data_IF_211944085236
#
_entry.id   IF_211944085236
#
_cell.length_a   1.000
_cell.length_b   1.000
_cell.length_c   1.000
_cell.angle_alpha   90.00
_cell.angle_beta   90.00
_cell.angle_gamma   90.00
#
_symmetry.space_group_name_H-M   'P 1'
#
loop_
_entity.id
_entity.type
_entity.pdbx_description
1 polymer ?
#
# COMPACT_ATOMS: atom_id res chain seq x y z
N UNK A 1 26.70 5.44 -22.63
CA UNK A 1 27.10 3.69 -23.30
C UNK A 1 26.23 2.89 -22.96
N UNK A 2 26.01 2.28 -21.41
CA UNK A 2 25.86 1.60 -20.77
C UNK A 2 23.81 1.60 -21.41
N UNK A 3 23.29 3.10 -21.75
CA UNK A 3 21.69 2.84 -21.38
C UNK A 3 22.15 2.10 -23.29
N UNK A 4 22.59 2.82 -24.39
CA UNK A 4 22.61 2.82 -25.14
C UNK A 4 22.96 1.11 -25.86
N UNK A 5 23.85 0.42 -24.99
CA UNK A 5 24.20 -0.90 -24.96
C UNK A 5 23.27 -1.84 -24.56
N UNK A 6 22.54 -1.71 -23.68
CA UNK A 6 20.84 -2.00 -22.83
C UNK A 6 19.66 -2.12 -24.17
N UNK A 7 19.74 -0.66 -24.77
CA UNK A 7 18.75 -0.48 -25.70
C UNK A 7 17.82 -1.31 -27.01
N UNK A 8 19.12 -2.16 -27.54
CA UNK A 8 18.42 -3.66 -27.93
C UNK A 8 17.77 -4.87 -27.35
N UNK A 9 18.29 -4.94 -25.90
CA UNK A 9 17.60 -5.56 -25.00
C UNK A 9 16.28 -5.12 -24.75
N UNK A 10 16.31 -4.07 -23.95
CA UNK A 10 15.00 -3.38 -23.47
C UNK A 10 13.87 -3.24 -24.61
N UNK A 11 14.08 -2.36 -25.53
CA UNK A 11 13.27 -2.31 -26.79
C UNK A 11 12.30 -3.85 -27.02
N UNK A 12 12.94 -4.84 -27.42
CA UNK A 12 12.28 -6.22 -27.15
C UNK A 12 11.45 -6.26 -25.72
N UNK A 13 12.27 -6.39 -25.08
CA UNK A 13 11.37 -6.31 -23.65
C UNK A 13 10.02 -5.42 -23.27
N UNK A 14 10.34 -4.34 -23.41
CA UNK A 14 9.03 -3.44 -23.96
C UNK A 14 8.08 -3.56 -24.86
N UNK A 15 8.43 -4.26 -25.39
CA UNK A 15 7.37 -4.81 -26.80
C UNK A 15 7.08 -5.94 -26.52
N UNK A 16 7.21 -6.91 -25.95
CA UNK A 16 6.36 -7.74 -25.23
C UNK A 16 5.83 -7.58 -23.87
N UNK A 17 6.08 -6.45 -23.33
CA UNK A 17 5.34 -6.45 -22.27
C UNK A 17 4.13 -5.56 -21.98
N UNK A 18 4.40 -4.56 -22.72
CA UNK A 18 3.14 -3.17 -23.56
C UNK A 18 2.23 -4.71 -23.85
N UNK A 19 2.17 -5.41 -24.36
CA UNK A 19 0.27 -6.08 -24.91
C UNK A 19 0.23 -6.87 -23.33
N UNK A 20 1.00 -7.19 -22.51
CA UNK A 20 1.07 -8.18 -21.13
C UNK A 20 0.02 -6.92 -20.19
N UNK A 21 0.18 -5.77 -19.94
CA UNK A 21 -0.40 -4.58 -19.26
C UNK A 21 -1.67 -4.41 -19.66
N UNK A 22 -2.20 -5.10 -21.13
CA UNK A 22 -3.70 -4.91 -21.26
C UNK A 22 -4.65 -5.90 -20.62
N UNK A 23 -3.79 -7.32 -20.31
CA UNK A 23 -4.67 -8.61 -19.44
C UNK A 23 -4.48 -8.50 -18.36
N UNK A 24 -3.58 -7.75 -17.79
CA UNK A 24 -2.96 -7.77 -16.14
C UNK A 24 -4.16 -6.86 -15.23
N UNK A 25 -4.51 -7.32 -14.27
CA UNK A 25 -5.50 -6.78 -13.03
C UNK A 25 -5.51 -5.76 -12.72
N UNK A 26 -6.08 -5.03 -12.17
CA UNK A 26 -5.76 -3.33 -11.33
C UNK A 26 -4.74 -3.55 -10.48
N UNK A 27 -4.83 -5.01 -9.48
CA UNK A 27 -4.28 -4.44 -7.96
C UNK A 27 -3.92 -6.29 -7.92
N UNK A 28 -2.96 -6.49 -7.47
CA UNK A 28 -2.57 -7.39 -6.76
C UNK A 28 -3.55 -8.52 -5.27
N UNK A 29 -4.31 -9.19 -4.95
CA UNK A 29 -4.62 -9.80 -3.35
C UNK A 29 -3.86 -10.74 -3.42
N UNK A 30 -3.33 -10.24 -1.95
CA UNK A 30 -2.87 -11.56 -1.13
C UNK A 30 -3.99 -12.18 0.11
N UNK A 31 -4.57 -13.19 -0.08
CA UNK A 31 -5.23 -13.88 0.35
C UNK A 31 -4.62 -14.27 2.24
N UNK A 32 -5.79 -14.09 3.35
CA UNK A 32 -5.17 -14.19 4.43
C UNK A 32 -4.61 -15.37 5.07
N UNK A 33 -3.37 -15.66 5.33
CA UNK A 33 -3.05 -17.27 5.51
C UNK A 33 -4.03 -17.91 6.17
N UNK A 34 -4.10 -19.69 6.41
CA UNK A 34 -4.89 -20.12 6.59
C UNK A 34 -5.47 -20.24 8.21
N UNK A 35 -4.21 -19.57 8.69
CA UNK A 35 -4.60 -19.52 10.62
C UNK A 35 -4.96 -18.38 10.80
N UNK A 36 -5.34 -17.63 9.87
CA UNK A 36 -6.07 -16.25 10.29
C UNK A 36 -7.49 -15.77 10.37
N UNK A 37 -7.70 -15.75 11.74
CA UNK A 37 -8.97 -15.38 12.24
C UNK A 37 -9.99 -13.53 12.24
N UNK A 38 -10.66 -13.64 11.28
CA UNK A 38 -11.21 -12.58 11.15
C UNK A 38 -12.00 -11.70 12.57
N UNK A 39 -12.04 -10.53 13.07
CA UNK A 39 -12.78 -10.11 13.60
C UNK A 39 -14.33 -10.37 13.39
N UNK A 40 -14.89 -10.82 14.68
CA UNK A 40 -16.46 -10.80 14.33
C UNK A 40 -17.55 -9.43 13.54
N UNK A 41 -17.69 -9.57 13.25
CA UNK A 41 -18.37 -8.63 12.45
C UNK A 41 -19.48 -7.67 13.49
N UNK A 42 -18.94 -6.40 13.13
CA UNK A 42 -19.96 -5.37 14.63
C UNK A 42 -21.18 -4.89 14.15
N UNK A 43 -22.24 -5.21 15.25
CA UNK A 43 -23.54 -5.29 15.33
C UNK A 43 -23.87 -4.08 15.79
N UNK A 44 -24.05 -2.70 15.20
CA UNK A 44 -23.98 -1.49 16.12
C UNK A 44 -24.97 -1.54 16.50
N UNK A 45 -26.55 -2.42 16.08
CA UNK A 45 -27.64 -2.46 17.30
C UNK A 45 -27.87 -2.99 19.08
N UNK A 46 -26.55 -3.94 18.80
CA UNK A 46 -26.68 -4.77 20.12
C UNK A 46 -25.39 -4.89 20.43
N UNK A 47 -23.96 -4.07 19.84
CA UNK A 47 -22.85 -4.19 20.52
C UNK A 47 -22.55 -2.85 21.16
N UNK A 48 -21.17 -2.03 22.13
CA UNK A 48 -21.33 -0.99 22.00
C UNK A 48 -20.28 -0.27 21.00
N UNK A 49 -20.17 1.26 21.16
CA UNK A 49 -19.30 1.53 20.44
C UNK A 49 -18.19 1.27 19.84
N UNK A 50 -17.39 1.35 18.71
CA UNK A 50 -16.36 0.08 18.42
C UNK A 50 -15.74 1.41 17.46
N UNK A 51 -13.96 1.51 17.97
CA UNK A 51 -13.35 2.71 17.19
C UNK A 51 -12.23 1.86 16.10
N UNK A 52 -12.36 2.17 15.13
CA UNK A 52 -11.38 1.45 14.15
C UNK A 52 -9.65 2.11 14.22
N UNK A 53 -8.64 2.05 13.91
CA UNK A 53 -7.22 2.29 13.99
C UNK A 53 -6.69 2.15 12.70
N UNK A 54 -6.61 3.47 11.97
CA UNK A 54 -6.03 3.24 10.95
C UNK A 54 -4.58 4.22 10.89
N UNK A 55 -3.68 3.82 9.58
CA UNK A 55 -2.48 4.39 9.37
C UNK A 55 -2.45 4.77 8.36
N UNK A 56 -1.92 6.07 7.64
CA UNK A 56 -1.25 6.16 5.98
C UNK A 56 -0.14 6.58 6.26
N UNK A 57 0.55 6.11 5.77
CA UNK A 57 1.99 6.55 5.17
C UNK A 57 2.79 6.64 3.94
N UNK A 58 3.36 7.12 3.45
CA UNK A 58 4.40 7.31 2.34
C UNK A 58 5.40 6.71 2.79
N UNK A 59 6.07 6.13 1.90
CA UNK A 59 7.12 4.92 2.22
C UNK A 59 8.70 5.36 1.16
N UNK A 60 8.34 5.91 0.44
CA UNK A 60 8.83 6.47 -0.64
C UNK A 60 9.80 5.49 -1.18
N UNK A 61 9.41 3.89 -1.54
CA UNK A 61 10.18 2.65 -1.92
C UNK A 61 10.21 2.49 -3.27
N UNK A 62 11.12 3.72 -4.04
CA UNK A 62 11.26 3.59 -5.42
C UNK A 62 12.02 2.21 -6.27
N UNK A 63 11.92 2.09 -7.21
CA UNK A 63 12.89 1.16 -7.87
C UNK A 63 14.43 1.33 -7.52
N UNK A 64 15.03 0.62 -7.15
CA UNK A 64 16.72 0.97 -7.44
C UNK A 64 17.15 2.43 -8.27
N UNK A 65 16.68 1.81 -9.91
CA UNK A 65 17.36 2.81 -11.18
C UNK A 65 16.88 4.55 -10.43
N UNK A 66 15.63 4.79 -10.16
CA UNK A 66 14.96 5.79 -9.38
C UNK A 66 15.22 6.35 -8.65
N UNK A 67 15.67 5.12 -7.45
CA UNK A 67 15.59 5.17 -5.65
C UNK A 67 17.54 5.95 -5.40
N UNK A 68 18.33 5.32 -6.94
CA UNK A 68 19.55 6.38 -6.55
C UNK A 68 19.77 7.89 -6.75
N UNK A 69 18.91 8.17 -7.82
CA UNK A 69 19.09 9.50 -7.82
C UNK A 69 18.25 10.60 -6.91
N UNK A 70 17.23 10.01 -6.09
CA UNK A 70 17.03 10.74 -4.45
C UNK A 70 17.68 10.19 -3.09
N UNK A 71 18.69 9.02 -3.45
CA UNK A 71 19.90 8.71 -2.41
C UNK A 71 18.86 7.76 -1.64
N UNK A 72 17.82 7.23 -1.84
CA UNK A 72 16.86 6.36 -1.05
C UNK A 72 17.43 4.86 -1.64
N UNK A 73 18.56 4.37 -2.21
CA UNK A 73 18.82 3.31 -1.97
C UNK A 73 18.14 2.09 -1.02
N UNK A 74 18.33 0.51 -1.90
CA UNK A 74 18.33 -0.43 -0.28
C UNK A 74 16.64 -0.51 -0.50
N UNK A 75 15.33 0.03 -1.06
CA UNK A 75 14.30 -0.19 -1.14
C UNK A 75 13.77 -1.06 -0.20
N UNK A 76 14.36 -2.53 -0.85
CA UNK A 76 13.94 -3.94 0.03
C UNK A 76 14.41 -4.27 1.38
N UNK A 77 15.84 -3.64 1.80
CA UNK A 77 16.07 -3.19 3.53
C UNK A 77 15.12 -2.35 4.06
N UNK A 78 15.00 -1.48 3.52
CA UNK A 78 14.23 -0.13 4.07
C UNK A 78 12.85 -0.62 3.60
N UNK A 79 12.06 -1.44 3.25
CA UNK A 79 10.62 -1.85 3.25
C UNK A 79 10.82 -2.83 4.66
N UNK A 80 12.05 -3.89 4.81
CA UNK A 80 11.97 -4.83 5.85
C UNK A 80 12.31 -4.15 7.29
N UNK A 81 12.48 -3.21 7.45
CA UNK A 81 12.81 -2.49 8.75
C UNK A 81 11.60 -1.58 8.74
N UNK A 82 11.04 -1.02 7.96
CA UNK A 82 9.71 -0.14 8.20
C UNK A 82 8.76 -1.61 8.33
N UNK A 83 8.53 -2.96 7.93
CA UNK A 83 7.44 -3.60 8.16
C UNK A 83 7.72 -3.96 9.80
N UNK A 84 8.87 -4.43 10.14
CA UNK A 84 9.66 -4.32 11.71
C UNK A 84 8.73 -3.41 12.68
N UNK A 85 8.55 -1.98 12.31
CA UNK A 85 7.93 -0.93 13.21
C UNK A 85 6.60 -0.87 12.82
N UNK A 86 5.71 -1.14 11.62
CA UNK A 86 4.91 -1.18 11.65
C UNK A 86 4.25 -2.72 12.14
N UNK A 87 4.98 -3.80 12.67
CA UNK A 87 4.68 -4.73 13.71
C UNK A 87 4.43 -4.53 14.94
N UNK A 88 5.32 -3.76 15.80
CA UNK A 88 5.00 -2.70 16.49
C UNK A 88 3.57 -2.30 17.23
N UNK A 89 3.35 -1.54 15.83
CA UNK A 89 1.85 -1.00 16.43
C UNK A 89 0.54 -2.10 15.78
N UNK A 90 1.03 -3.13 15.21
CA UNK A 90 0.26 -4.48 14.83
C UNK A 90 -0.19 -5.39 16.55
N UNK A 91 1.19 -5.30 17.12
CA UNK A 91 0.60 -6.44 18.09
C UNK A 91 -0.38 -5.97 19.22
N UNK A 92 -0.86 -7.04 19.26
CA UNK A 92 -2.42 -6.22 20.28
C UNK A 92 -1.95 -5.50 21.26
N UNK A 93 -2.52 -4.31 21.66
CA UNK A 93 -2.52 -3.69 22.78
C UNK A 93 -3.56 -4.22 24.00
N UNK A 94 -2.36 -4.29 25.18
CA UNK A 94 -3.12 -4.86 26.50
C UNK A 94 -4.34 -3.87 26.87
N UNK A 95 -4.13 -2.46 26.58
CA UNK A 95 -5.70 -1.62 26.44
C UNK A 95 -6.55 -1.68 25.25
N UNK A 96 -7.22 -2.88 24.90
CA UNK A 96 -7.98 -2.51 23.61
C UNK A 96 -8.03 -1.06 23.45
N UNK A 97 -8.57 -1.36 22.03
CA UNK A 97 -9.11 0.12 21.78
C UNK A 97 -11.29 0.10 22.14
N UNK A 98 -10.88 0.27 23.58
CA UNK A 98 -12.50 0.03 24.22
C UNK A 98 -12.32 1.23 24.60
N UNK A 99 -11.58 2.39 24.79
CA UNK A 99 -11.81 3.78 25.05
C UNK A 99 -11.87 4.79 23.54
N UNK A 100 -12.72 5.21 22.85
CA UNK A 100 -13.27 6.28 22.61
C UNK A 100 -13.35 7.43 23.24
N UNK A 101 -11.77 7.63 23.96
CA UNK A 101 -11.96 9.20 25.18
C UNK A 101 -12.04 9.91 24.08
N UNK A 102 -13.48 10.16 24.80
CA UNK A 102 -14.09 11.78 24.28
C UNK A 102 -13.25 12.87 24.52
N UNK A 103 -12.10 13.48 23.48
CA UNK A 103 -11.75 14.55 23.33
C UNK A 103 -11.95 15.45 24.64
N UNK A 104 -10.73 15.52 25.68
CA UNK A 104 -11.34 16.23 26.74
C UNK A 104 -11.56 17.74 26.36
N UNK A 105 -12.09 18.28 27.10
CA UNK A 105 -12.66 20.05 27.03
C UNK A 105 -11.77 20.50 26.53
N UNK A 106 -11.05 21.19 25.44
CA UNK A 106 -10.06 22.63 25.05
C UNK A 106 -8.96 21.87 24.60
N UNK A 107 -8.84 20.62 23.79
CA UNK A 107 -7.82 20.20 23.16
C UNK A 107 -8.04 20.10 21.56
N UNK A 108 -7.71 21.16 20.66
CA UNK A 108 -7.64 20.87 19.42
C UNK A 108 -6.03 20.23 19.30
N UNK A 109 -5.55 19.45 19.54
CA UNK A 109 -4.17 18.65 19.62
C UNK A 109 -4.20 17.04 19.01
N UNK A 110 -3.28 17.24 18.00
CA UNK A 110 -3.46 15.89 17.39
C UNK A 110 -1.79 15.01 18.10
N UNK A 111 -1.09 14.14 19.06
CA UNK A 111 -0.51 13.66 19.71
C UNK A 111 0.86 13.26 18.78
N UNK A 112 1.85 13.77 18.81
CA UNK A 112 2.93 13.52 18.51
C UNK A 112 3.85 12.06 19.23
N UNK A 113 3.56 10.86 18.51
CA UNK A 113 4.37 9.71 19.56
C UNK A 113 5.44 9.21 18.44
N UNK A 114 6.42 8.78 19.78
CA UNK A 114 7.70 8.16 18.57
C UNK A 114 7.35 6.91 17.99
N UNK A 115 6.44 6.66 17.77
CA UNK A 115 5.83 5.12 17.77
C UNK A 115 4.53 4.83 17.12
N UNK A 116 4.64 3.73 16.60
CA UNK A 116 3.59 3.42 15.30
C UNK A 116 2.25 3.03 16.53
N UNK A 117 0.87 3.53 16.32
CA UNK A 117 -0.05 3.29 17.15
C UNK A 117 -0.46 1.81 17.51
N UNK A 118 -0.73 1.16 18.85
CA UNK A 118 -1.02 0.16 18.62
C UNK A 118 -2.43 0.00 18.40
N UNK A 119 -3.02 -1.44 17.69
CA UNK A 119 -4.89 -1.57 17.52
C UNK A 119 -4.88 -0.94 16.14
N UNK A 120 -4.10 -1.15 15.10
CA UNK A 120 -4.18 -0.57 13.82
C UNK A 120 -5.32 -2.03 13.40
N UNK A 121 -6.53 -1.81 12.60
CA UNK A 121 -6.90 -2.38 12.06
C UNK A 121 -6.99 -2.03 10.50
N UNK A 122 -6.54 -0.98 9.94
CA UNK A 122 -6.12 -0.65 9.04
C UNK A 122 -4.79 0.15 8.23
N UNK A 123 -3.91 -0.48 7.25
CA UNK A 123 -2.72 -0.10 7.16
C UNK A 123 -2.87 0.62 5.52
N UNK A 124 -2.73 2.05 5.05
CA UNK A 124 -2.58 2.22 4.13
C UNK A 124 -1.64 2.94 3.63
N UNK A 125 -0.34 2.40 2.89
CA UNK A 125 0.71 2.83 2.22
C UNK A 125 0.83 3.21 0.67
N UNK A 126 2.01 4.20 1.09
CA UNK A 126 1.99 5.03 -0.97
C UNK A 126 3.57 5.05 -1.18
N UNK A 127 3.62 5.49 -2.29
CA UNK A 127 5.04 5.25 -3.15
C UNK A 127 5.20 3.86 -2.81
N UNK A 128 5.06 2.96 -2.70
CA UNK A 128 5.14 1.01 -2.73
C UNK A 128 5.69 1.08 -3.78
N UNK A 129 6.64 1.92 -4.95
CA UNK A 129 6.44 1.06 -6.61
C UNK A 129 7.62 0.22 -6.63
N UNK A 130 8.57 -0.20 -6.03
CA UNK A 130 9.75 -1.18 -6.14
C UNK A 130 8.61 -2.67 -5.41
N UNK A 131 8.30 -3.70 -6.38
CA UNK A 131 7.43 -4.65 -6.02
C UNK A 131 7.92 -5.67 -5.23
N UNK A 132 9.52 -5.74 -5.29
CA UNK A 132 10.09 -6.64 -4.31
C UNK A 132 10.20 -6.05 -2.81
N UNK A 133 10.21 -4.91 -2.31
CA UNK A 133 9.92 -4.13 -1.66
C UNK A 133 8.58 -4.36 -0.90
N UNK A 134 7.47 -4.06 -1.80
CA UNK A 134 6.22 -4.55 -1.62
C UNK A 134 5.93 -5.68 -1.21
N UNK A 135 6.38 -6.80 -1.62
CA UNK A 135 6.71 -7.93 -1.36
C UNK A 135 6.66 -8.82 0.45
N UNK A 136 7.79 -7.53 0.15
CA UNK A 136 8.56 -7.62 2.15
C UNK A 136 7.64 -7.38 2.90
N UNK A 137 7.06 -6.24 2.45
CA UNK A 137 5.88 -5.62 3.24
C UNK A 137 4.47 -6.36 3.25
N UNK A 138 4.52 -6.88 2.52
CA UNK A 138 3.14 -7.89 2.23
C UNK A 138 3.37 -9.18 3.28
N UNK A 139 4.48 -9.59 2.81
CA UNK A 139 5.01 -10.85 3.70
C UNK A 139 4.98 -10.75 5.49
N UNK A 140 4.99 -9.22 5.48
CA UNK A 140 4.82 -8.62 6.86
C UNK A 140 3.98 -8.66 7.85
N UNK A 141 2.72 -7.96 7.16
CA UNK A 141 1.65 -7.34 7.15
C UNK A 141 0.25 -8.40 7.47
N UNK A 142 0.56 -9.26 6.25
CA UNK A 142 -0.53 -10.63 5.64
C UNK A 142 -0.99 -11.31 7.30
N UNK A 143 0.15 -11.48 7.96
CA UNK A 143 0.17 -12.32 9.57
C UNK A 143 -0.59 -12.28 10.19
N UNK A 144 -0.79 -10.47 10.60
CA UNK A 144 -1.26 -9.83 11.37
C UNK A 144 -2.51 -9.37 11.11
N UNK A 145 -2.72 -8.59 10.07
CA UNK A 145 -4.16 -7.96 9.46
C UNK A 145 -4.66 -8.64 8.40
N UNK A 146 -4.03 -10.00 7.60
CA UNK A 146 -4.65 -11.12 6.70
C UNK A 146 -4.58 -10.52 5.57
N UNK A 147 -6.02 -9.72 4.67
CA UNK A 147 -5.74 -9.58 3.62
C UNK A 147 -5.22 -8.24 2.72
N UNK A 148 -4.05 -8.50 1.88
CA UNK A 148 -3.52 -7.58 1.50
C UNK A 148 -3.59 -6.96 -0.21
N UNK A 149 -4.16 -5.62 -0.49
CA UNK A 149 -3.52 -5.52 -1.65
C UNK A 149 -2.68 -5.17 -2.24
N UNK A 150 -1.84 -5.01 -3.04
CA UNK A 150 -0.61 -4.30 -3.51
C UNK A 150 -0.12 -4.40 -4.81
N UNK A 151 0.57 -3.55 -5.25
CA UNK A 151 0.80 -3.82 -6.86
C UNK A 151 -0.48 -2.92 -7.52
N UNK A 152 -0.85 -1.51 -6.79
CA UNK A 152 -2.01 -1.85 -7.67
C UNK A 152 -1.95 -0.13 -8.96
N UNK A 153 -2.68 -0.28 -9.82
CA UNK A 153 -2.50 0.59 -10.54
C UNK A 153 -2.52 0.07 -12.22
N UNK A 154 -3.10 1.04 -13.02
CA UNK A 154 -3.00 0.93 -14.64
C UNK A 154 -1.31 0.76 -14.94
N UNK A 155 -0.92 -0.10 -15.80
CA UNK A 155 0.36 0.04 -16.73
C UNK A 155 0.23 0.34 -18.28
N UNK A 156 1.25 0.52 -19.21
CA UNK A 156 1.55 0.25 -20.29
C UNK A 156 0.40 1.55 -20.92
N UNK A 157 0.01 1.39 -22.38
CA UNK A 157 -0.46 2.64 -22.76
C UNK A 157 -2.19 2.78 -22.53
N UNK A 158 -2.20 3.61 -22.05
CA UNK A 158 -3.61 4.42 -21.14
C UNK A 158 -4.46 5.10 -22.84
N UNK A 159 -5.32 4.88 -22.35
CA UNK A 159 -6.90 5.38 -23.30
C UNK A 159 -5.70 7.36 -23.54
N UNK A 160 -5.18 7.85 -25.05
CA UNK A 160 -5.00 8.68 -24.94
C UNK A 160 -2.96 8.41 -25.16
N UNK A 161 -2.10 10.08 -25.39
CA UNK A 161 -0.63 9.82 -25.08
C UNK A 161 0.20 9.37 -24.08
N UNK A 162 -0.75 8.68 -22.93
CA UNK A 162 0.08 8.45 -21.94
C UNK A 162 0.24 7.04 -21.54
N UNK A 163 1.81 7.18 -21.51
CA UNK A 163 2.42 5.47 -21.16
C UNK A 163 2.56 5.97 -19.25
N UNK A 164 2.65 4.76 -19.00
CA UNK A 164 1.95 4.52 -17.46
C UNK A 164 3.10 3.22 -16.74
N UNK A 165 4.89 3.31 -16.62
CA UNK A 165 6.06 2.62 -16.53
C UNK A 165 5.58 1.91 -15.13
N UNK A 166 4.89 2.85 -14.04
CA UNK A 166 4.93 2.77 -12.40
C UNK A 166 3.11 2.73 -12.41
N UNK A 167 3.19 1.40 -11.37
CA UNK A 167 1.94 1.31 -10.65
C UNK A 167 1.79 2.45 -9.80
N UNK A 168 0.50 2.79 -9.07
CA UNK A 168 0.20 3.80 -8.18
C UNK A 168 0.82 4.14 -7.21
N UNK A 169 1.74 2.69 -6.92
CA UNK A 169 2.61 2.77 -5.49
C UNK A 169 1.36 2.43 -4.10
N UNK A 170 0.56 2.40 -4.57
CA UNK A 170 -0.52 2.03 -3.24
C UNK A 170 -0.62 0.66 -2.47
N UNK A 171 -0.57 0.66 -1.65
CA UNK A 171 -0.83 -0.81 -0.64
C UNK A 171 -1.78 -0.51 0.23
N UNK A 172 -2.81 -1.85 0.45
CA UNK A 172 -3.89 -1.21 1.90
C UNK A 172 -3.66 -2.90 2.34
N UNK A 173 -3.58 -3.07 3.48
CA UNK A 173 -4.10 -4.17 4.50
C UNK A 173 -4.46 -3.82 5.27
N UNK A 174 -5.96 -4.98 5.80
CA UNK A 174 -7.08 -4.67 6.28
C UNK A 174 -6.91 -5.81 7.61
N UNK A 175 -7.81 -5.90 8.61
CA UNK A 175 -7.89 -6.88 9.75
C UNK A 175 -9.16 -7.32 9.49
N UNK A 176 -10.11 -6.67 8.66
CA UNK A 176 -10.91 -7.56 8.03
C UNK A 176 -11.11 -7.88 7.11
N UNK A 177 -12.31 -8.81 6.29
CA UNK A 177 -12.12 -9.31 5.23
C UNK A 177 -12.24 -8.23 3.84
N UNK A 178 -11.75 -8.58 2.59
CA UNK A 178 -11.72 -7.20 1.88
C UNK A 178 -13.10 -8.00 0.89
N UNK A 179 -13.96 -7.49 1.06
CA UNK A 179 -15.53 -7.73 0.12
C UNK A 179 -15.13 -6.99 -1.19
N UNK A 180 -14.87 -6.24 -1.47
CA UNK A 180 -14.65 -5.62 -2.63
C UNK A 180 -13.64 -4.27 -2.72
N UNK A 181 -12.76 -4.32 -4.15
CA UNK A 181 -12.02 -3.36 -4.21
C UNK A 181 -12.19 -2.85 -5.37
N UNK A 182 -11.69 -1.74 -5.80
CA UNK A 182 -11.85 -0.80 -6.82
C UNK A 182 -10.76 0.37 -6.57
N UNK A 183 -9.70 0.25 -8.24
CA UNK A 183 -8.93 1.25 -8.42
C UNK A 183 -9.37 2.45 -9.52
N UNK A 184 -9.14 3.74 -9.19
CA UNK A 184 -9.30 4.77 -10.22
C UNK A 184 -7.99 5.34 -10.71
N UNK A 185 -7.81 5.71 -11.57
CA UNK A 185 -6.30 6.27 -11.94
C UNK A 185 -7.34 7.75 -12.33
N UNK A 186 -6.13 9.06 -11.76
CA UNK A 186 -6.60 10.00 -11.83
C UNK A 186 -6.63 10.66 -13.22
N UNK A 187 -7.18 10.97 -13.95
CA UNK A 187 -7.03 11.46 -15.95
C UNK A 187 -6.03 12.47 -15.71
N UNK A 188 -5.33 13.29 -14.68
CA UNK A 188 -4.76 14.37 -15.41
C UNK A 188 -3.30 14.06 -14.47
N UNK A 189 -2.08 13.92 -14.83
CA UNK A 189 -1.10 13.39 -14.36
C UNK A 189 -0.19 14.62 -15.02
N UNK A 190 1.09 15.14 -14.01
CA UNK A 190 2.04 16.28 -15.02
C UNK A 190 3.27 15.89 -14.63
N UNK A 191 4.34 16.20 -15.42
CA UNK A 191 5.41 15.76 -15.02
C UNK A 191 5.92 14.21 -14.70
N UNK A 192 6.53 14.10 -14.16
CA UNK A 192 7.38 12.81 -12.95
C UNK A 192 6.35 11.97 -13.18
N UNK A 193 4.97 12.44 -12.24
CA UNK A 193 3.71 11.53 -12.06
C UNK A 193 3.22 10.99 -13.41
N UNK A 194 3.29 11.73 -14.84
CA UNK A 194 2.81 10.99 -15.74
C UNK A 194 2.81 9.72 -15.88
N UNK A 195 4.11 9.09 -15.64
CA UNK A 195 4.84 7.91 -15.74
C UNK A 195 3.91 6.84 -14.67
N UNK A 196 3.49 7.23 -13.64
CA UNK A 196 2.89 6.56 -12.67
C UNK A 196 1.46 7.15 -12.95
N UNK A 197 0.62 5.67 -12.50
CA UNK A 197 -0.52 5.36 -12.51
C UNK A 197 -1.20 6.24 -10.81
N UNK A 198 -0.97 7.64 -10.73
CA UNK A 198 -1.71 8.12 -9.63
C UNK A 198 -2.77 7.93 -9.30
N UNK A 199 -3.69 7.57 -8.06
CA UNK A 199 -5.19 7.28 -8.36
C UNK A 199 -5.73 7.15 -6.81
N UNK A 200 -6.81 6.49 -6.75
CA UNK A 200 -7.48 6.28 -5.91
C UNK A 200 -8.07 4.71 -5.54
N UNK A 201 -7.77 4.19 -4.70
CA UNK A 201 -7.83 2.52 -4.11
C UNK A 201 -9.16 2.87 -3.19
N UNK A 202 -10.18 2.13 -3.44
CA UNK A 202 -11.27 2.06 -2.63
C UNK A 202 -11.25 0.78 -2.33
N UNK A 203 -12.13 -0.07 -0.77
CA UNK A 203 -12.14 -0.79 -0.54
C UNK A 203 -13.14 -0.60 0.28
N UNK A 204 -14.49 -1.94 0.14
CA UNK A 204 -15.17 -2.55 1.17
C UNK A 204 -14.82 -3.58 2.02
N UNK A 205 -14.95 -3.57 3.44
CA UNK A 205 -14.41 -4.39 4.57
C UNK A 205 -15.82 -4.84 5.16
#
# INVERSE_FOLDING_TARGET
LLLLAGLPLALPGLLLWLPLQAWRRPFCYRPPPECWTPPAPWRPSAEPARCFGFLSANLCLLPDGLARFNNLRHSQRRAEAMGAVLLAGLRPSRYGTTGCSPPGPGTPGGSLIAAVPAGLDFVCLQEVFDLRAAQRLVRRLAPYLGPVLYDVGSFGLQPGPHLKLLGSGLLLASRYPLLRAAFRCFPHARREDALASKGLLSAQV
#
